data_IF_284611082579
#
_entry.id   IF_284611082579
#
_cell.length_a   1.000
_cell.length_b   1.000
_cell.length_c   1.000
_cell.angle_alpha   90.00
_cell.angle_beta   90.00
_cell.angle_gamma   90.00
#
_symmetry.space_group_name_H-M   'P 1'
#
loop_
_entity.id
_entity.type
_entity.pdbx_description
1 polymer ?
#
# COMPACT_ATOMS: atom_id res chain seq x y z
N UNK A 1 -16.40 -22.46 -12.81
CA UNK A 1 -17.28 -23.17 -13.64
C UNK A 1 -17.72 -24.31 -13.46
N UNK A 2 -19.12 -24.79 -13.67
CA UNK A 2 -19.62 -26.28 -13.61
C UNK A 2 -18.58 -27.01 -14.59
N UNK A 3 -18.49 -28.29 -14.37
CA UNK A 3 -18.23 -29.22 -14.95
C UNK A 3 -19.07 -29.75 -16.12
N UNK A 4 -20.74 -29.77 -16.00
CA UNK A 4 -21.30 -30.19 -16.55
C UNK A 4 -22.53 -29.31 -17.13
N UNK A 5 -22.19 -28.20 -16.93
CA UNK A 5 -23.14 -27.19 -17.18
C UNK A 5 -22.02 -25.79 -18.17
N UNK A 6 -22.42 -25.80 -19.22
CA UNK A 6 -21.05 -24.90 -19.93
C UNK A 6 -21.23 -23.46 -19.53
N UNK A 7 -22.69 -23.13 -19.26
CA UNK A 7 -22.69 -21.33 -19.09
C UNK A 7 -23.19 -21.01 -17.58
N UNK A 8 -22.26 -22.34 -16.73
CA UNK A 8 -22.77 -21.57 -15.42
C UNK A 8 -21.74 -21.54 -14.55
N UNK A 9 -21.17 -20.18 -13.90
CA UNK A 9 -20.30 -19.96 -12.79
C UNK A 9 -20.85 -20.16 -11.98
N UNK A 10 -20.04 -20.20 -10.59
CA UNK A 10 -20.38 -20.83 -9.52
C UNK A 10 -19.10 -19.46 -8.86
N UNK A 11 -19.24 -19.02 -7.57
CA UNK A 11 -19.31 -18.10 -6.91
C UNK A 11 -19.34 -18.46 -5.04
N UNK A 12 -18.70 -17.86 -4.25
CA UNK A 12 -19.08 -17.74 -2.76
C UNK A 12 -18.80 -19.23 -2.61
N UNK A 13 -19.36 -19.75 -1.51
CA UNK A 13 -19.02 -20.89 -0.73
C UNK A 13 -19.22 -22.02 -1.68
N UNK A 14 -19.78 -21.92 -2.79
CA UNK A 14 -20.45 -23.34 -3.95
C UNK A 14 -18.85 -23.32 -4.53
N UNK A 15 -18.08 -22.89 -4.49
CA UNK A 15 -16.62 -23.26 -4.82
C UNK A 15 -16.29 -24.40 -4.99
N UNK A 16 -15.46 -24.73 -5.48
CA UNK A 16 -14.37 -26.52 -5.38
C UNK A 16 -13.04 -25.85 -4.18
N UNK A 17 -13.28 -26.10 -3.37
CA UNK A 17 -11.53 -25.68 -2.86
C UNK A 17 -10.96 -27.36 -2.01
N UNK A 18 -10.03 -27.23 -1.86
CA UNK A 18 -9.29 -28.26 -0.64
C UNK A 18 -9.87 -27.70 0.80
N UNK A 19 -9.23 -28.64 1.38
CA UNK A 19 -10.08 -28.42 3.16
C UNK A 19 -9.15 -26.96 3.66
N UNK A 20 -8.10 -26.95 3.58
CA UNK A 20 -7.05 -25.55 3.78
C UNK A 20 -7.72 -24.42 2.97
N UNK A 21 -8.08 -24.41 2.06
CA UNK A 21 -7.91 -23.50 1.11
C UNK A 21 -9.47 -22.82 1.40
N UNK A 22 -10.31 -23.89 1.88
CA UNK A 22 -11.85 -23.65 2.04
C UNK A 22 -11.67 -22.65 3.25
N UNK A 23 -10.66 -22.99 4.46
CA UNK A 23 -10.60 -21.99 5.25
C UNK A 23 -10.51 -20.62 5.32
N UNK A 24 -9.79 -19.79 4.03
CA UNK A 24 -9.90 -18.92 3.87
C UNK A 24 -11.09 -18.37 2.91
N UNK A 25 -11.70 -19.44 1.99
CA UNK A 25 -12.27 -18.83 0.87
C UNK A 25 -14.27 -18.82 1.39
N UNK A 26 -14.35 -19.41 2.48
CA UNK A 26 -15.37 -19.40 3.05
C UNK A 26 -15.94 -17.79 3.63
N UNK A 27 -14.70 -16.77 3.74
CA UNK A 27 -14.98 -15.39 4.47
C UNK A 27 -16.00 -14.69 3.64
N UNK A 28 -16.57 -14.27 4.42
CA UNK A 28 -17.05 -13.28 3.75
C UNK A 28 -16.85 -12.59 2.74
N UNK A 29 -15.76 -11.24 2.96
CA UNK A 29 -15.06 -10.81 2.55
C UNK A 29 -14.52 -11.38 1.00
N UNK A 30 -13.70 -12.44 1.02
CA UNK A 30 -13.10 -13.03 0.29
C UNK A 30 -14.28 -13.59 -0.71
N UNK A 31 -15.52 -14.38 -0.30
CA UNK A 31 -16.09 -14.69 -1.04
C UNK A 31 -17.10 -13.00 -2.07
N UNK A 32 -17.31 -12.20 -1.44
CA UNK A 32 -17.43 -10.91 -2.15
C UNK A 32 -16.52 -10.97 -2.88
N UNK A 33 -15.29 -10.89 -3.24
CA UNK A 33 -14.07 -10.91 -3.68
C UNK A 33 -14.18 -11.73 -5.32
N UNK A 34 -14.24 -12.70 -4.71
CA UNK A 34 -14.77 -13.76 -5.69
C UNK A 34 -16.14 -13.53 -6.44
N UNK A 35 -17.28 -12.79 -6.26
CA UNK A 35 -18.42 -13.19 -6.97
C UNK A 35 -18.38 -12.02 -7.52
N UNK A 36 -17.37 -10.63 -7.47
CA UNK A 36 -17.56 -9.55 -8.07
C UNK A 36 -16.35 -9.78 -9.51
N UNK A 37 -15.55 -10.52 -9.19
CA UNK A 37 -14.47 -11.34 -10.16
C UNK A 37 -15.48 -12.09 -11.45
N UNK A 38 -16.62 -13.06 -10.42
CA UNK A 38 -17.86 -14.19 -11.43
C UNK A 38 -18.29 -12.94 -12.22
N UNK A 39 -18.82 -12.02 -11.43
CA UNK A 39 -20.09 -11.34 -12.63
C UNK A 39 -19.13 -10.56 -13.30
N UNK A 40 -18.05 -10.21 -13.68
CA UNK A 40 -17.28 -9.36 -15.03
C UNK A 40 -16.85 -10.49 -15.80
N UNK A 41 -16.27 -11.82 -14.94
CA UNK A 41 -16.48 -12.80 -15.95
C UNK A 41 -17.73 -13.28 -16.89
N UNK A 42 -18.83 -13.06 -16.27
CA UNK A 42 -19.84 -13.07 -17.00
C UNK A 42 -20.03 -12.01 -18.08
N UNK A 43 -19.91 -10.67 -17.70
CA UNK A 43 -20.07 -9.60 -18.96
C UNK A 43 -18.92 -9.71 -19.55
N UNK A 44 -18.00 -10.11 -19.63
CA UNK A 44 -17.28 -10.37 -20.37
C UNK A 44 -17.37 -11.62 -21.44
N UNK A 45 -17.63 -12.73 -20.94
CA UNK A 45 -18.21 -13.62 -21.68
C UNK A 45 -19.57 -13.46 -22.79
N UNK A 46 -20.08 -12.59 -22.39
CA UNK A 46 -21.95 -11.78 -23.05
C UNK A 46 -21.10 -11.42 -23.88
N UNK A 47 -20.06 -9.79 -23.52
CA UNK A 47 -19.28 -9.01 -24.67
C UNK A 47 -18.36 -9.51 -25.66
N UNK A 48 -17.90 -10.99 -25.52
CA UNK A 48 -16.91 -11.44 -26.28
C UNK A 48 -17.44 -12.92 -27.09
N UNK A 49 -18.97 -13.28 -26.71
CA UNK A 49 -19.55 -14.34 -26.94
C UNK A 49 -18.71 -15.61 -26.85
N UNK A 50 -18.58 -16.04 -25.73
CA UNK A 50 -17.59 -17.38 -25.29
C UNK A 50 -18.26 -17.62 -24.13
N UNK A 51 -17.62 -18.76 -24.04
CA UNK A 51 -18.56 -19.85 -22.58
C UNK A 51 -17.32 -19.26 -21.15
N UNK A 52 -17.72 -19.47 -19.89
CA UNK A 52 -16.80 -19.80 -19.10
C UNK A 52 -15.42 -20.28 -19.30
N UNK A 53 -15.46 -21.31 -19.86
CA UNK A 53 -14.35 -22.37 -19.87
C UNK A 53 -13.37 -21.59 -20.92
N UNK A 54 -14.03 -20.47 -21.77
CA UNK A 54 -12.65 -19.85 -22.91
C UNK A 54 -12.24 -18.98 -22.18
N UNK A 55 -12.63 -18.63 -20.28
CA UNK A 55 -12.02 -17.26 -20.02
C UNK A 55 -10.56 -18.04 -18.91
N UNK A 56 -10.18 -19.14 -18.90
CA UNK A 56 -9.30 -20.10 -18.92
C UNK A 56 -7.85 -19.78 -20.02
N UNK A 57 -8.34 -18.91 -21.12
CA UNK A 57 -7.21 -18.66 -22.32
C UNK A 57 -6.45 -17.25 -22.06
N UNK A 58 -5.30 -17.37 -22.33
CA UNK A 58 -4.31 -16.02 -21.71
C UNK A 58 -4.95 -14.84 -22.06
N UNK A 59 -5.64 -14.48 -23.14
CA UNK A 59 -6.00 -14.03 -23.73
C UNK A 59 -7.23 -12.82 -23.17
N UNK A 60 -8.10 -13.91 -22.53
CA UNK A 60 -9.54 -13.67 -21.91
C UNK A 60 -9.07 -13.41 -20.48
N UNK A 61 -7.99 -13.97 -19.88
CA UNK A 61 -7.62 -14.34 -18.38
C UNK A 61 -6.99 -12.95 -18.20
N UNK A 62 -5.92 -12.63 -18.94
CA UNK A 62 -5.34 -11.38 -19.16
C UNK A 62 -6.32 -9.98 -19.03
N UNK A 63 -7.64 -9.98 -20.14
CA UNK A 63 -8.85 -8.89 -20.08
C UNK A 63 -9.42 -8.86 -18.88
N UNK A 64 -9.71 -10.07 -18.69
CA UNK A 64 -10.29 -10.29 -17.21
C UNK A 64 -9.77 -9.80 -15.95
N UNK A 65 -8.45 -9.67 -15.75
CA UNK A 65 -7.57 -9.16 -14.61
C UNK A 65 -7.47 -8.02 -14.81
N UNK A 66 -7.05 -7.31 -16.30
CA UNK A 66 -7.06 -5.66 -16.54
C UNK A 66 -8.77 -5.29 -15.97
N UNK A 67 -9.21 -5.86 -16.25
CA UNK A 67 -10.77 -4.89 -15.89
C UNK A 67 -10.55 -5.17 -14.58
N UNK A 68 -10.62 -6.03 -13.47
CA UNK A 68 -10.58 -6.33 -12.29
C UNK A 68 -9.99 -5.04 -11.47
N UNK A 69 -8.57 -4.97 -12.24
CA UNK A 69 -7.97 -4.09 -11.53
C UNK A 69 -8.23 -2.64 -11.61
N UNK A 70 -8.74 -2.22 -12.88
CA UNK A 70 -8.93 -1.04 -12.88
C UNK A 70 -10.72 -0.65 -12.32
N UNK A 71 -11.14 -1.84 -11.80
CA UNK A 71 -12.62 -1.55 -11.28
C UNK A 71 -12.04 -1.58 -9.82
N UNK A 72 -10.70 -1.89 -9.21
CA UNK A 72 -10.07 -1.48 -7.48
C UNK A 72 -9.84 -2.81 -7.25
N UNK A 73 -10.10 -4.00 -7.73
CA UNK A 73 -10.01 -5.20 -7.06
C UNK A 73 -8.24 -5.19 -7.67
N UNK A 74 -7.70 -5.13 -6.95
CA UNK A 74 -6.05 -5.12 -6.57
C UNK A 74 -5.63 -6.72 -7.02
N UNK A 75 -5.17 -7.47 -7.69
CA UNK A 75 -4.47 -8.52 -8.21
C UNK A 75 -3.04 -8.62 -7.36
N UNK A 76 -2.53 -9.35 -6.51
CA UNK A 76 -1.16 -9.66 -6.23
C UNK A 76 0.17 -9.93 -7.58
N UNK A 77 0.84 -9.20 -8.07
CA UNK A 77 1.49 -9.25 -8.89
C UNK A 77 1.08 -8.76 -10.36
N UNK A 78 -0.20 -8.33 -10.83
CA UNK A 78 -0.89 -7.90 -12.15
C UNK A 78 -1.00 -6.32 -11.59
N UNK A 79 -0.11 -6.19 -13.09
CA UNK A 79 0.07 -4.43 -12.93
C UNK A 79 -1.71 -4.39 -13.91
N UNK A 80 -1.99 -3.15 -13.87
CA UNK A 80 -2.65 -2.19 -14.93
C UNK A 80 -1.71 -2.23 -15.91
N UNK A 81 -2.13 -2.31 -17.31
CA UNK A 81 -1.70 -2.36 -18.26
C UNK A 81 -1.30 -1.04 -18.56
N UNK A 82 -0.25 -0.30 -19.41
CA UNK A 82 -0.09 1.39 -20.00
C UNK A 82 -0.68 1.08 -21.22
N UNK A 83 -1.14 0.47 -21.56
CA UNK A 83 -1.95 -0.03 -23.32
C UNK A 83 -2.93 0.87 -23.36
N UNK A 84 -3.46 1.89 -24.00
CA UNK A 84 -4.37 2.50 -24.34
C UNK A 84 -4.08 3.66 -22.95
N UNK A 85 -3.30 3.76 -22.01
CA UNK A 85 -3.38 4.85 -21.01
C UNK A 85 -2.04 6.00 -21.22
N UNK A 86 -2.88 6.87 -21.92
CA UNK A 86 -1.91 8.31 -22.14
C UNK A 86 -1.32 8.90 -21.28
N UNK A 87 -1.45 8.33 -19.95
CA UNK A 87 -0.70 9.44 -19.01
C UNK A 87 0.67 8.57 -19.17
N UNK A 88 1.20 6.89 -19.74
CA UNK A 88 2.19 6.73 -19.52
C UNK A 88 3.27 7.13 -20.53
N UNK A 89 2.70 7.57 -21.40
CA UNK A 89 3.97 8.39 -22.73
C UNK A 89 3.66 9.96 -22.51
N UNK A 90 3.21 10.62 -21.26
CA UNK A 90 3.95 11.99 -20.81
C UNK A 90 4.95 12.09 -20.04
N UNK A 91 5.43 13.03 -20.09
CA UNK A 91 6.37 13.62 -19.28
C UNK A 91 5.91 13.95 -17.94
N UNK A 92 6.31 13.16 -17.36
CA UNK A 92 5.10 13.67 -15.38
C UNK A 92 6.19 14.65 -14.95
N UNK A 93 5.82 15.24 -13.85
CA UNK A 93 6.30 16.28 -13.34
C UNK A 93 6.10 16.66 -12.10
N UNK A 94 6.15 16.80 -10.79
CA UNK A 94 5.91 17.19 -9.41
C UNK A 94 5.96 18.43 -8.96
N UNK A 95 5.19 19.11 -8.42
CA UNK A 95 5.72 20.53 -7.92
C UNK A 95 6.56 20.20 -6.79
N UNK A 96 6.55 18.70 -5.83
CA UNK A 96 7.24 18.27 -4.84
C UNK A 96 7.17 17.10 -4.99
N UNK A 97 8.03 16.28 -4.04
CA UNK A 97 8.23 14.67 -4.31
C UNK A 97 8.81 14.61 -2.61
N UNK A 98 7.97 13.70 -2.12
CA UNK A 98 8.35 13.57 -0.60
C UNK A 98 10.04 12.57 -0.39
N UNK A 99 10.69 13.00 0.27
CA UNK A 99 11.94 12.26 0.81
C UNK A 99 11.68 12.36 2.18
N UNK A 100 11.53 11.22 2.71
CA UNK A 100 11.59 10.22 4.07
C UNK A 100 12.67 10.33 4.33
N UNK A 101 13.28 11.62 5.18
CA UNK A 101 14.55 11.73 5.54
C UNK A 101 14.22 11.42 7.43
N UNK A 102 12.77 11.89 7.92
CA UNK A 102 11.90 11.85 9.22
C UNK A 102 10.82 11.53 9.14
N UNK A 103 10.59 10.80 10.19
CA UNK A 103 9.16 9.79 10.67
C UNK A 103 8.96 11.19 11.80
N UNK A 104 8.55 12.06 12.11
CA UNK A 104 8.72 13.15 13.61
C UNK A 104 8.33 12.54 14.17
N UNK A 105 9.25 13.10 15.76
CA UNK A 105 8.77 12.92 16.92
C UNK A 105 7.47 13.30 17.55
N UNK A 106 6.75 13.32 17.44
CA UNK A 106 5.39 13.99 17.83
C UNK A 106 4.44 13.35 18.16
N UNK A 107 4.42 12.33 18.43
CA UNK A 107 3.47 10.67 19.43
C UNK A 107 3.68 10.76 20.86
N UNK A 108 3.25 9.70 20.95
CA UNK A 108 3.68 9.16 22.25
C UNK A 108 4.59 7.96 22.62
N UNK A 109 5.07 7.52 23.71
CA UNK A 109 5.80 6.48 24.19
C UNK A 109 4.96 5.42 23.48
N UNK A 110 5.71 4.28 23.10
CA UNK A 110 5.17 3.22 22.82
C UNK A 110 5.92 2.23 24.04
N UNK A 111 4.96 1.06 24.59
CA UNK A 111 5.99 0.35 24.87
C UNK A 111 6.36 -0.79 23.96
N UNK A 112 7.42 -1.35 24.19
CA UNK A 112 8.03 -2.81 23.88
C UNK A 112 7.59 -4.11 24.33
N UNK A 113 6.31 -4.32 24.55
CA UNK A 113 6.21 -5.38 25.18
C UNK A 113 5.79 -6.59 24.31
N UNK A 114 6.04 -5.86 22.95
CA UNK A 114 5.68 -6.70 21.71
C UNK A 114 7.06 -6.49 20.85
N UNK A 115 7.46 -7.28 19.84
CA UNK A 115 8.40 -6.62 18.75
C UNK A 115 7.40 -6.00 18.25
N UNK A 116 8.09 -4.70 17.46
CA UNK A 116 7.29 -3.79 17.13
C UNK A 116 8.35 -3.73 15.44
N UNK A 117 7.77 -3.54 14.34
CA UNK A 117 8.46 -3.16 13.31
C UNK A 117 7.86 -1.53 12.73
N UNK A 118 9.42 -0.48 11.60
CA UNK A 118 8.92 -0.01 10.78
C UNK A 118 8.95 -0.74 9.03
N UNK A 119 8.02 -0.68 8.78
CA UNK A 119 7.89 -0.69 7.27
C UNK A 119 8.44 0.09 6.77
N UNK A 120 9.56 -0.12 5.60
CA UNK A 120 10.05 1.09 4.92
C UNK A 120 10.53 0.66 3.71
N UNK A 121 10.22 1.18 2.51
CA UNK A 121 10.47 0.86 0.98
C UNK A 121 12.02 0.91 0.98
N UNK A 122 12.72 0.00 1.13
CA UNK A 122 14.59 -0.01 1.09
C UNK A 122 14.76 0.03 -0.11
N UNK A 123 16.16 0.67 -0.86
CA UNK A 123 16.44 0.19 -1.86
C UNK A 123 17.39 -0.60 -1.95
N UNK A 124 17.80 -1.73 -2.42
CA UNK A 124 18.63 -2.61 -2.89
C UNK A 124 20.49 -2.25 -2.58
N UNK A 125 21.17 -2.80 -1.92
CA UNK A 125 22.45 -2.13 -1.67
C UNK A 125 22.78 -0.79 -0.42
N UNK A 126 21.75 -0.75 -0.05
CA UNK A 126 21.86 0.81 0.60
C UNK A 126 21.72 0.56 2.18
N UNK A 127 22.86 0.95 2.75
CA UNK A 127 23.12 0.98 3.99
C UNK A 127 22.07 2.14 4.91
N UNK A 128 21.49 1.84 5.70
CA UNK A 128 20.67 2.78 6.54
C UNK A 128 21.39 2.41 7.98
N UNK A 129 21.49 4.42 8.60
CA UNK A 129 20.93 4.38 10.16
C UNK A 129 19.99 4.87 9.94
N UNK A 130 19.21 4.72 11.30
CA UNK A 130 17.95 4.93 12.04
C UNK A 130 18.02 5.82 12.97
N UNK A 131 18.41 6.91 13.53
CA UNK A 131 18.15 7.71 15.03
C UNK A 131 16.77 8.00 15.40
N UNK A 132 16.84 6.99 16.70
CA UNK A 132 15.47 7.26 17.69
C UNK A 132 15.23 7.48 18.82
N UNK A 133 14.26 7.93 19.38
CA UNK A 133 14.05 7.62 20.89
C UNK A 133 13.65 6.93 21.57
N UNK A 134 14.18 6.18 22.69
CA UNK A 134 13.68 5.47 23.70
C UNK A 134 13.50 5.84 25.30
N UNK A 135 12.78 5.33 25.73
CA UNK A 135 12.84 5.28 27.47
C UNK A 135 12.75 4.12 28.29
N UNK A 136 14.21 4.25 28.64
CA UNK A 136 14.24 2.83 29.66
C UNK A 136 14.13 3.15 31.08
N UNK A 137 13.00 2.50 31.54
CA UNK A 137 13.26 2.48 33.21
C UNK A 137 14.08 1.76 34.18
N UNK A 138 14.93 0.92 33.36
CA UNK A 138 16.72 0.37 34.26
C UNK A 138 17.43 0.30 32.92
N UNK A 139 18.75 -0.05 33.60
CA UNK A 139 19.59 -0.07 32.01
C UNK A 139 19.42 -1.54 31.40
N UNK A 140 19.29 -1.58 30.54
CA UNK A 140 19.20 -2.49 29.46
C UNK A 140 19.98 -2.97 27.82
N UNK A 141 19.33 -3.34 27.41
CA UNK A 141 19.97 -3.44 25.81
C UNK A 141 18.86 -3.81 25.00
N UNK A 142 18.78 -2.24 23.82
CA UNK A 142 17.89 -2.76 22.65
C UNK A 142 18.02 -3.72 21.97
N UNK A 143 17.59 -4.58 21.24
CA UNK A 143 18.09 -5.23 20.24
C UNK A 143 17.42 -4.79 18.77
N UNK A 144 17.77 -4.58 17.94
CA UNK A 144 17.16 -4.13 16.87
C UNK A 144 17.65 -5.25 15.69
N UNK A 145 16.71 -5.83 14.87
CA UNK A 145 16.95 -6.41 13.28
C UNK A 145 16.58 -5.18 11.99
N UNK A 146 17.09 -6.12 10.92
CA UNK A 146 16.97 -5.00 9.48
C UNK A 146 16.59 -6.66 9.08
N UNK A 147 15.41 -6.81 8.77
CA UNK A 147 14.30 -7.85 8.55
C UNK A 147 14.05 -7.80 7.10
N UNK A 148 13.57 -9.07 6.01
CA UNK A 148 12.77 -8.68 5.03
C UNK A 148 12.26 -10.01 4.69
N UNK A 149 11.66 -10.26 3.57
CA UNK A 149 10.88 -11.24 2.77
C UNK A 149 11.54 -11.75 1.81
N UNK A 150 12.04 -12.68 2.16
CA UNK A 150 12.85 -13.64 0.87
C UNK A 150 11.89 -13.65 -0.61
N UNK A 151 11.11 -13.61 -0.89
CA UNK A 151 9.40 -13.77 -1.67
C UNK A 151 8.94 -12.56 -1.63
N UNK A 152 8.55 -12.25 -3.42
CA UNK A 152 7.95 -10.65 -3.45
C UNK A 152 6.31 -11.28 -2.74
N UNK A 153 6.14 -10.32 -2.60
CA UNK A 153 4.32 -10.35 -2.08
C UNK A 153 4.29 -10.90 -0.95
N UNK A 154 5.62 -11.79 -0.14
CA UNK A 154 5.34 -12.39 0.94
C UNK A 154 5.49 -11.13 1.83
N UNK A 155 4.64 -11.17 2.71
CA UNK A 155 4.46 -10.13 4.06
C UNK A 155 5.21 -10.29 5.47
N UNK A 156 5.79 -11.88 5.25
CA UNK A 156 6.58 -12.92 6.33
C UNK A 156 8.09 -12.40 6.56
N UNK A 157 8.43 -11.65 7.06
CA UNK A 157 10.27 -10.74 7.51
C UNK A 157 10.84 -12.19 7.86
N UNK A 158 10.89 -13.23 6.61
CA UNK A 158 11.39 -14.44 6.93
C UNK A 158 13.10 -14.40 6.81
N UNK A 159 13.47 -13.29 6.15
CA UNK A 159 15.31 -13.52 6.31
C UNK A 159 15.81 -11.85 7.37
N UNK A 160 16.79 -12.09 7.83
CA UNK A 160 17.56 -11.25 8.89
C UNK A 160 18.69 -11.00 8.29
N UNK A 161 18.61 -9.62 7.69
CA UNK A 161 19.97 -9.03 6.83
C UNK A 161 21.38 -9.06 8.41
N UNK A 162 20.47 -8.13 9.65
CA UNK A 162 21.21 -7.84 10.57
C UNK A 162 20.54 -8.20 11.90
N UNK A 163 21.31 -8.43 12.48
CA UNK A 163 21.23 -8.09 14.12
C UNK A 163 22.13 -6.92 14.81
N UNK A 164 21.68 -5.82 15.33
CA UNK A 164 22.41 -5.22 16.24
C UNK A 164 21.50 -5.08 18.09
N UNK A 165 23.22 -4.81 18.78
CA UNK A 165 22.46 -4.67 20.33
C UNK A 165 23.31 -3.23 20.97
N UNK A 166 22.49 -2.74 21.49
CA UNK A 166 22.37 -1.20 21.81
C UNK A 166 22.46 -1.22 23.74
N UNK A 167 23.57 -0.85 24.21
CA UNK A 167 23.04 -0.84 25.49
C UNK A 167 22.47 1.04 25.67
N UNK A 168 21.50 0.77 26.60
CA UNK A 168 20.51 1.59 26.88
C UNK A 168 20.90 1.57 27.99
N UNK A 169 21.06 3.30 28.73
CA UNK A 169 20.70 3.64 30.29
C UNK A 169 19.54 4.50 30.58
N UNK A 170 19.64 4.46 31.89
CA UNK A 170 18.47 4.35 32.75
C UNK A 170 17.53 5.86 32.04
N UNK A 171 16.50 6.13 31.56
CA UNK A 171 15.86 7.55 31.03
C UNK A 171 15.46 7.40 29.45
N UNK A 172 15.61 8.70 29.44
CA UNK A 172 15.26 9.15 27.79
C UNK A 172 16.98 9.13 27.43
N UNK A 173 16.63 8.04 25.89
CA UNK A 173 17.89 8.13 25.63
C UNK A 173 17.93 8.62 24.06
N UNK A 174 18.60 8.55 23.02
CA UNK A 174 18.91 8.89 21.61
C UNK A 174 19.46 7.77 21.52
N UNK A 175 18.86 7.32 20.34
CA UNK A 175 19.95 6.08 19.97
C UNK A 175 19.99 6.03 18.17
N UNK A 176 21.53 5.70 17.86
CA UNK A 176 21.49 5.22 16.13
C UNK A 176 21.77 3.81 16.27
N UNK A 177 20.69 3.44 15.62
CA UNK A 177 20.57 2.31 14.79
C UNK A 177 21.44 2.31 13.35
N UNK A 178 22.33 1.43 13.32
CA UNK A 178 23.24 1.61 12.29
C UNK A 178 23.27 -0.19 11.95
N UNK A 179 22.49 -0.36 10.66
CA UNK A 179 22.51 -1.84 9.82
C UNK A 179 23.99 -1.63 8.78
N UNK A 180 24.48 -2.19 8.82
CA UNK A 180 25.70 -2.19 7.43
C UNK A 180 25.09 -3.20 6.33
N UNK A 181 23.85 -4.60 7.06
CA UNK A 181 23.48 -5.37 6.41
C UNK A 181 22.52 -4.46 5.12
N UNK A 182 22.07 -5.14 4.13
CA UNK A 182 21.31 -4.32 3.02
C UNK A 182 20.22 -5.58 3.04
N UNK A 183 19.22 -4.64 1.87
CA UNK A 183 18.08 -5.26 1.54
C UNK A 183 18.67 -6.06 0.24
N UNK A 184 18.21 -7.45 -0.52
CA UNK A 184 18.92 -7.77 -1.79
C UNK A 184 18.59 -7.49 -3.11
N UNK A 185 16.80 -6.39 -3.27
CA UNK A 185 16.27 -5.69 -3.97
C UNK A 185 15.57 -4.69 -3.69
N UNK A 186 15.19 -3.98 -4.25
CA UNK A 186 13.96 -2.91 -3.78
C UNK A 186 12.79 -3.11 -3.57
N UNK A 187 12.76 -3.62 -1.94
CA UNK A 187 11.84 -3.88 -0.93
C UNK A 187 11.40 -3.54 0.13
N UNK A 188 9.93 -3.63 0.64
CA UNK A 188 9.75 -3.50 2.16
C UNK A 188 10.96 -4.18 2.89
N UNK A 189 11.63 -3.16 3.98
CA UNK A 189 12.63 -3.80 4.86
C UNK A 189 12.09 -3.58 6.63
N UNK A 190 11.63 -4.50 7.08
CA UNK A 190 11.36 -3.88 8.65
C UNK A 190 12.36 -4.13 9.29
N UNK A 191 12.56 -2.57 9.82
CA UNK A 191 13.33 -1.80 11.17
C UNK A 191 12.44 -2.65 12.67
N UNK A 192 12.64 -3.23 12.91
CA UNK A 192 12.86 -4.38 13.95
C UNK A 192 13.18 -3.78 15.16
N UNK A 193 12.55 -3.69 16.31
CA UNK A 193 12.91 -3.69 17.90
C UNK A 193 12.11 -5.13 18.28
N UNK A 194 13.46 -5.27 18.84
CA UNK A 194 12.42 -6.24 19.98
C UNK A 194 12.08 -6.19 21.05
N UNK A 195 11.21 -6.75 21.45
CA UNK A 195 10.69 -7.30 22.89
C UNK A 195 11.59 -6.83 23.88
N UNK A 196 11.58 -5.71 24.56
CA UNK A 196 11.99 -5.57 26.11
C UNK A 196 10.63 -4.74 27.04
N UNK A 197 10.61 -5.38 28.09
CA UNK A 197 9.63 -4.62 28.87
C UNK A 197 9.98 -3.44 29.41
N UNK A 198 11.33 -3.49 29.74
CA UNK A 198 12.23 -1.94 30.15
C UNK A 198 12.13 -1.00 29.00
N UNK A 199 11.54 -0.94 27.96
CA UNK A 199 11.49 -0.15 27.26
C UNK A 199 10.29 0.53 26.39
N UNK A 200 10.33 1.86 25.67
CA UNK A 200 9.45 2.59 25.07
C UNK A 200 9.94 2.89 24.23
N UNK A 201 9.69 2.98 23.16
CA UNK A 201 10.18 3.79 21.73
C UNK A 201 9.09 5.21 21.38
N UNK A 202 9.44 6.11 20.83
CA UNK A 202 9.30 7.40 20.60
C UNK A 202 8.21 6.68 19.31
N UNK A 203 6.97 7.62 19.14
CA UNK A 203 5.65 7.64 17.64
C UNK A 203 5.56 8.94 17.07
N UNK A 204 5.19 8.60 16.30
CA UNK A 204 4.93 9.88 15.49
C UNK A 204 3.34 10.15 15.00
N UNK A 205 3.14 11.12 14.81
CA UNK A 205 1.46 11.51 14.33
C UNK A 205 1.19 11.33 12.67
N UNK A 206 2.42 11.67 12.25
CA UNK A 206 2.84 11.69 11.42
C UNK A 206 2.03 10.56 10.07
N UNK A 207 1.56 10.29 8.92
CA UNK A 207 1.19 9.78 8.14
C UNK A 207 1.57 9.25 6.79
N UNK A 208 1.78 7.90 6.25
CA UNK A 208 2.44 8.40 4.76
C UNK A 208 1.99 7.08 4.21
N UNK A 209 1.61 7.32 3.18
CA UNK A 209 0.84 6.16 2.07
C UNK A 209 1.90 4.93 1.57
N UNK A 210 1.71 4.03 2.11
CA UNK A 210 2.69 2.81 1.92
C UNK A 210 3.60 2.63 3.61
N UNK A 211 3.90 3.58 4.24
CA UNK A 211 4.67 3.56 5.48
C UNK A 211 3.57 3.08 7.17
N UNK A 212 3.72 1.93 7.46
CA UNK A 212 2.85 1.45 8.53
C UNK A 212 4.14 0.88 9.81
N UNK A 213 3.47 0.70 10.82
CA UNK A 213 4.46 0.32 11.97
C UNK A 213 3.80 -1.02 11.98
N UNK A 214 3.90 -2.58 11.94
CA UNK A 214 3.22 -3.66 12.30
C UNK A 214 3.68 -3.97 14.32
N UNK A 215 3.75 -5.12 14.68
CA UNK A 215 3.63 -5.57 15.77
C UNK A 215 3.59 -7.38 15.57
N UNK A 216 4.64 -8.16 16.04
CA UNK A 216 4.62 -9.49 16.20
C UNK A 216 3.73 -9.54 17.42
N UNK A 217 2.33 -9.51 17.78
CA UNK A 217 1.71 -9.20 18.77
C UNK A 217 1.45 -11.15 18.84
N UNK A 218 1.13 -11.14 20.67
CA UNK A 218 0.94 -12.78 20.64
C UNK A 218 -0.46 -12.59 21.15
N UNK A 219 -1.16 -13.96 20.75
CA UNK A 219 -2.55 -14.02 21.09
C UNK A 219 -2.47 -15.52 21.38
N UNK A 220 -3.03 -15.78 23.05
CA UNK A 220 -3.11 -17.01 23.59
C UNK A 220 -4.55 -17.95 23.03
N UNK A 221 -5.40 -17.03 22.82
CA UNK A 221 -6.74 -17.66 22.52
C UNK A 221 -6.78 -18.71 21.37
N UNK A 222 -5.57 -17.88 20.34
CA UNK A 222 -5.65 -18.68 18.72
C UNK A 222 -4.43 -19.47 18.46
N UNK A 223 -3.39 -19.16 19.55
CA UNK A 223 -1.94 -19.91 19.50
C UNK A 223 -1.54 -19.03 18.37
N UNK A 224 -1.62 -18.41 17.85
CA UNK A 224 -0.86 -17.24 16.54
C UNK A 224 0.29 -16.77 16.94
N UNK A 225 1.57 -17.29 17.22
CA UNK A 225 2.41 -16.64 18.02
C UNK A 225 3.79 -16.75 17.67
N UNK A 226 4.56 -16.02 16.92
CA UNK A 226 5.78 -16.40 16.45
C UNK A 226 5.89 -17.10 14.77
N UNK A 227 6.72 -17.47 14.56
CA UNK A 227 6.91 -18.41 13.68
C UNK A 227 6.16 -19.39 13.43
N UNK A 228 4.93 -19.89 12.81
CA UNK A 228 3.80 -21.33 12.60
C UNK A 228 4.80 -21.44 11.04
N UNK A 229 5.14 -23.33 10.88
CA UNK A 229 5.82 -23.92 10.24
C UNK A 229 4.40 -25.05 9.64
N UNK A 230 4.10 -24.67 8.45
CA UNK A 230 2.78 -25.62 8.22
C UNK A 230 3.60 -27.25 8.36
N UNK A 231 2.44 -28.08 8.13
CA UNK A 231 3.22 -29.41 7.60
C UNK A 231 4.01 -29.37 6.26
N UNK A 232 4.69 -30.30 6.32
CA UNK A 232 5.68 -30.59 5.13
C UNK A 232 4.75 -31.03 3.88
N UNK A 233 5.06 -30.34 2.86
CA UNK A 233 4.10 -30.89 1.90
C UNK A 233 2.74 -30.61 1.72
N UNK A 234 2.45 -29.24 2.65
CA UNK A 234 1.18 -28.77 2.75
C UNK A 234 1.34 -27.80 1.48
N UNK A 235 2.51 -27.23 0.55
CA UNK A 235 2.40 -26.22 -0.15
C UNK A 235 2.30 -24.78 0.35
N UNK A 236 2.53 -24.46 2.14
CA UNK A 236 2.28 -23.58 2.69
C UNK A 236 3.48 -23.27 3.04
N UNK A 237 4.24 -22.31 3.14
CA UNK A 237 5.70 -21.45 3.21
C UNK A 237 5.62 -21.44 5.04
N UNK A 238 6.00 -21.38 5.62
CA UNK A 238 6.32 -20.84 7.47
C UNK A 238 5.51 -19.23 7.20
N UNK A 239 5.61 -18.93 8.44
CA UNK A 239 5.05 -17.35 7.94
C UNK A 239 5.16 -17.17 9.75
N UNK A 240 5.06 -15.80 10.01
CA UNK A 240 4.81 -15.33 11.22
C UNK A 240 3.75 -14.21 11.23
N UNK A 241 3.01 -13.64 12.23
CA UNK A 241 1.85 -12.67 12.21
C UNK A 241 2.54 -11.18 12.45
N UNK A 242 2.43 -10.42 11.44
CA UNK A 242 2.90 -8.96 11.52
C UNK A 242 2.17 -8.26 11.42
N UNK A 243 1.44 -7.45 12.65
CA UNK A 243 0.08 -6.76 12.22
C UNK A 243 0.15 -5.78 12.45
N UNK A 244 -0.86 -4.34 11.69
CA UNK A 244 -0.65 -2.94 12.07
C UNK A 244 -1.43 -2.82 13.47
N UNK A 245 -1.03 -2.02 14.63
CA UNK A 245 -1.87 -2.21 15.05
C UNK A 245 -2.95 -1.07 15.40
N UNK A 246 -4.09 -1.62 16.17
CA UNK A 246 -5.30 -1.07 15.31
C UNK A 246 -5.33 0.72 15.69
N UNK A 247 -5.70 0.88 14.47
CA UNK A 247 -5.81 2.68 14.82
C UNK A 247 -7.40 2.97 15.32
N UNK A 248 -7.50 4.00 16.21
CA UNK A 248 -7.26 5.29 15.50
C UNK A 248 -5.34 6.15 15.80
N UNK A 249 -4.89 5.22 16.40
CA UNK A 249 -3.26 6.17 16.52
C UNK A 249 -2.38 6.13 15.54
N UNK A 250 -2.82 5.04 14.65
CA UNK A 250 -1.74 4.63 13.38
C UNK A 250 -0.33 5.34 13.41
N UNK A 251 0.21 4.92 14.87
CA UNK A 251 1.47 5.16 14.98
C UNK A 251 2.45 4.74 14.34
N UNK A 252 3.19 5.40 13.56
CA UNK A 252 4.29 5.21 13.05
C UNK A 252 5.40 5.69 14.21
N UNK A 253 6.49 4.63 14.16
CA UNK A 253 7.70 4.98 14.88
C UNK A 253 8.77 5.93 14.54
N UNK A 254 9.03 6.88 15.49
CA UNK A 254 9.44 8.23 14.81
C UNK A 254 11.15 7.39 15.19
N UNK A 255 11.60 8.23 13.46
CA UNK A 255 12.82 8.11 13.25
C UNK A 255 13.26 9.21 12.34
N UNK A 256 14.63 9.30 12.73
CA UNK A 256 15.20 9.91 11.78
C UNK A 256 16.12 9.06 10.73
N UNK A 257 16.22 8.87 9.00
CA UNK A 257 16.63 8.34 8.47
C UNK A 257 17.77 8.60 7.53
N UNK A 258 18.94 8.04 7.41
CA UNK A 258 19.60 8.12 6.06
C UNK A 258 20.44 7.14 5.84
N UNK A 259 20.30 7.29 4.45
CA UNK A 259 19.71 8.38 3.70
C UNK A 259 18.78 7.76 3.83
N UNK A 260 18.18 9.57 3.05
CA UNK A 260 16.96 9.30 2.88
C UNK A 260 15.94 8.43 2.09
N UNK A 261 14.50 7.97 2.02
CA UNK A 261 14.11 7.22 1.37
C UNK A 261 13.44 7.82 0.19
N UNK A 262 13.81 7.53 -1.21
CA UNK A 262 13.01 8.03 -2.17
C UNK A 262 12.92 6.86 -2.66
N UNK A 263 11.10 6.95 -2.42
CA UNK A 263 10.40 5.76 -2.34
C UNK A 263 8.75 6.67 -3.36
N UNK A 264 8.87 7.90 -3.53
CA UNK A 264 7.93 8.38 -3.91
C UNK A 264 7.27 9.61 -5.27
N UNK A 265 8.16 9.03 -6.29
CA UNK A 265 8.41 9.36 -7.47
C UNK A 265 6.95 9.20 -8.06
N UNK A 266 6.63 10.60 -8.64
CA UNK A 266 5.31 10.74 -9.70
C UNK A 266 5.52 10.17 -10.69
N UNK A 267 6.86 9.70 -11.21
CA UNK A 267 6.77 7.97 -12.50
C UNK A 267 5.98 6.66 -11.74
N UNK A 268 5.69 7.00 -10.35
CA UNK A 268 4.83 6.11 -9.66
C UNK A 268 3.51 6.23 -10.03
N UNK A 269 2.89 7.49 -10.47
CA UNK A 269 1.12 6.76 -10.93
C UNK A 269 0.92 6.14 -12.38
N UNK A 270 2.10 6.06 -12.83
CA UNK A 270 2.17 5.00 -14.32
C UNK A 270 2.63 3.59 -13.85
N UNK A 271 2.80 3.24 -13.11
CA UNK A 271 3.66 2.29 -12.75
C UNK A 271 3.20 0.83 -12.98
N UNK A 272 1.39 1.18 -13.00
CA UNK A 272 0.32 -0.13 -12.87
C UNK A 272 0.06 -0.90 -11.63
N UNK A 273 0.25 -0.41 -10.31
CA UNK A 273 -0.15 -0.35 -9.29
C UNK A 273 -1.10 0.61 -8.85
N UNK A 274 -2.15 0.04 -7.97
CA UNK A 274 -3.19 1.06 -7.11
C UNK A 274 -3.06 0.50 -5.72
N UNK A 275 -1.69 0.30 -5.30
CA UNK A 275 -1.71 -0.12 -3.56
C UNK A 275 -0.40 -0.52 -3.19
N UNK A 276 0.69 -0.22 -2.45
CA UNK A 276 1.58 -0.56 -1.83
C UNK A 276 1.83 -2.37 -2.22
N UNK A 277 3.08 -2.46 -2.76
CA UNK A 277 3.50 -4.22 -3.20
C UNK A 277 4.78 -4.34 -2.20
N UNK A 278 5.79 -4.67 -3.24
CA UNK A 278 7.29 -4.79 -2.89
C UNK A 278 7.56 -3.18 -2.35
N UNK A 279 6.98 -2.51 -2.74
CA UNK A 279 7.61 -0.83 -2.23
C UNK A 279 5.90 0.35 -2.19
N UNK A 280 6.17 1.69 -1.91
CA UNK A 280 5.07 2.45 -1.83
C UNK A 280 3.92 2.27 -3.05
N UNK A 281 4.55 2.24 -4.14
CA UNK A 281 4.11 2.44 -5.38
C UNK A 281 3.06 3.80 -5.51
N UNK A 282 2.98 4.99 -4.63
CA UNK A 282 2.36 6.28 -5.15
C UNK A 282 3.62 6.93 -5.54
N UNK A 283 2.80 8.62 -5.89
CA UNK A 283 3.77 9.56 -5.83
C UNK A 283 3.08 10.21 -4.20
N UNK A 284 3.78 10.63 -3.48
CA UNK A 284 3.48 11.58 -2.71
C UNK A 284 4.26 12.78 -2.35
N UNK A 285 3.63 13.89 -2.48
CA UNK A 285 3.81 15.05 -1.96
C UNK A 285 4.60 15.75 -1.00
N UNK A 286 5.00 16.43 -0.41
CA UNK A 286 5.90 16.96 0.18
C UNK A 286 5.06 17.87 1.66
N UNK A 287 5.12 17.67 2.38
CA UNK A 287 4.19 18.21 3.58
C UNK A 287 4.34 19.86 3.16
N UNK A 288 5.37 20.59 3.01
CA UNK A 288 5.63 22.07 2.95
C UNK A 288 5.13 21.96 1.34
N UNK A 289 4.74 22.07 0.68
CA UNK A 289 3.74 21.55 -0.72
C UNK A 289 2.32 22.13 -0.47
N UNK A 290 2.00 23.46 -0.56
CA UNK A 290 0.50 24.02 -0.19
C UNK A 290 -0.05 23.82 -1.16
N UNK A 291 0.14 23.22 -2.63
CA UNK A 291 -0.13 23.21 -3.79
C UNK A 291 0.02 21.99 -4.57
N UNK A 292 -0.27 20.51 -4.07
CA UNK A 292 0.99 19.65 -4.61
C UNK A 292 -0.57 19.47 -5.82
N UNK A 293 0.99 19.42 -6.73
CA UNK A 293 0.39 19.47 -8.25
C UNK A 293 1.33 18.32 -9.11
N UNK A 294 0.80 17.16 -10.18
CA UNK A 294 1.37 16.54 -10.99
C UNK A 294 1.01 16.92 -12.07
N UNK A 295 1.72 16.99 -13.05
CA UNK A 295 1.51 17.93 -14.41
C UNK A 295 2.20 16.78 -15.65
N UNK A 296 1.12 16.64 -16.32
CA UNK A 296 1.32 15.94 -17.79
C UNK A 296 1.74 16.48 -18.98
N UNK A 297 2.90 16.06 -19.85
CA UNK A 297 3.16 17.00 -20.97
C UNK A 297 3.38 15.98 -22.16
N UNK A 298 2.95 15.91 -22.89
CA UNK A 298 2.65 15.32 -24.27
C UNK A 298 3.45 16.01 -25.93
N UNK A 299 3.94 15.67 -26.71
CA UNK A 299 4.63 16.50 -27.82
C UNK A 299 3.76 16.68 -28.51
N UNK A 300 2.55 16.09 -28.69
CA UNK A 300 1.36 16.41 -29.73
C UNK A 300 0.49 16.22 -28.88
N UNK A 301 -0.81 17.11 -29.25
CA UNK A 301 -2.20 17.18 -28.54
C UNK A 301 -2.89 15.94 -28.40
N UNK A 302 -3.25 15.21 -27.15
CA UNK A 302 -3.93 14.61 -26.86
C UNK A 302 -5.42 14.99 -26.87
N UNK A 303 -6.13 13.82 -27.34
CA UNK A 303 -7.75 13.83 -26.94
C UNK A 303 -7.97 12.78 -26.17
N UNK A 304 -8.66 13.33 -25.00
CA UNK A 304 -9.23 12.97 -23.37
C UNK A 304 -10.45 13.07 -23.42
N UNK A 305 -11.07 11.78 -23.22
CA UNK A 305 -12.36 11.65 -22.54
C UNK A 305 -12.48 11.10 -21.37
N UNK A 306 -11.71 10.55 -20.70
CA UNK A 306 -12.17 9.95 -19.71
C UNK A 306 -10.54 10.25 -18.59
N UNK A 307 -10.50 10.03 -17.61
CA UNK A 307 -9.43 10.39 -16.73
C UNK A 307 -9.68 9.54 -15.22
N UNK A 308 -9.35 8.56 -14.84
CA UNK A 308 -9.44 7.93 -13.82
C UNK A 308 -8.31 8.15 -13.03
N UNK A 309 -8.57 8.52 -11.29
CA UNK A 309 -7.36 8.54 -10.45
C UNK A 309 -7.71 7.78 -9.58
N UNK A 310 -6.68 7.19 -9.04
CA UNK A 310 -6.55 6.16 -7.68
C UNK A 310 -6.23 6.37 -6.30
N UNK A 311 -6.58 7.34 -5.30
CA UNK A 311 -6.06 7.47 -4.49
C UNK A 311 -6.11 6.58 -3.40
N UNK A 312 -5.33 6.33 -2.44
CA UNK A 312 -4.94 5.93 -1.09
C UNK A 312 -6.46 6.37 -0.20
N UNK A 313 -7.06 5.21 0.37
CA UNK A 313 -7.84 4.66 1.38
C UNK A 313 -7.54 4.41 2.46
N UNK A 314 -6.70 3.78 2.85
CA UNK A 314 -5.90 3.43 4.01
C UNK A 314 -6.03 2.03 3.54
N UNK A 315 -5.57 1.37 3.13
CA UNK A 315 -5.41 -0.20 2.74
C UNK A 315 -5.18 -0.88 4.02
N UNK A 316 -4.34 -0.54 4.83
CA UNK A 316 -3.86 -0.82 6.28
C UNK A 316 -5.38 -0.72 7.07
N UNK A 317 -5.86 0.06 6.93
CA UNK A 317 -7.32 0.21 8.00
C UNK A 317 -7.54 -0.95 8.93
N UNK A 318 -7.68 -1.11 9.86
CA UNK A 318 -8.48 -2.81 10.54
C UNK A 318 -9.62 -2.09 10.16
N UNK A 319 -10.29 -2.60 9.23
CA UNK A 319 -11.81 -3.07 8.91
C UNK A 319 -12.70 -3.65 10.11
N UNK A 320 -12.29 -4.96 10.91
CA UNK A 320 -12.92 -5.39 11.73
C UNK A 320 -13.09 -4.27 13.03
N UNK A 321 -12.66 -3.00 13.37
CA UNK A 321 -12.73 -1.99 14.28
C UNK A 321 -13.77 -1.36 14.56
N UNK A 322 -14.98 -1.65 12.78
CA UNK A 322 -16.00 -1.12 12.91
C UNK A 322 -17.13 -1.72 13.74
N UNK A 323 -16.74 -3.19 14.75
CA UNK A 323 -17.52 -3.52 14.96
C UNK A 323 -17.45 -2.66 16.70
N UNK A 324 -16.68 -2.05 16.89
CA UNK A 324 -16.12 -1.50 18.13
C UNK A 324 -16.06 -0.15 18.14
N UNK A 325 -16.92 0.32 16.88
CA UNK A 325 -17.17 2.47 16.36
C UNK A 325 -15.96 2.38 15.57
N UNK A 326 -15.80 2.54 14.35
CA UNK A 326 -14.86 3.50 13.56
C UNK A 326 -14.27 4.50 13.98
N UNK A 327 -12.69 5.08 14.76
CA UNK A 327 -12.40 6.24 15.47
C UNK A 327 -12.68 7.26 14.45
N UNK A 328 -12.69 6.99 12.99
CA UNK A 328 -12.57 8.03 11.99
C UNK A 328 -13.63 7.96 11.34
N UNK A 329 -14.06 9.83 11.26
CA UNK A 329 -15.47 9.78 10.63
C UNK A 329 -14.75 10.16 8.97
N UNK A 330 -14.36 10.28 8.50
CA UNK A 330 -13.45 10.00 7.44
C UNK A 330 -11.76 9.57 6.97
N UNK A 331 -11.83 8.58 6.20
CA UNK A 331 -10.52 8.12 5.46
C UNK A 331 -9.46 9.53 5.82
N UNK A 332 -8.22 8.91 6.74
CA UNK A 332 -7.40 9.78 6.97
C UNK A 332 -6.50 10.02 5.29
N UNK A 333 -6.41 9.25 4.63
CA UNK A 333 -5.71 8.90 3.44
C UNK A 333 -5.93 9.67 2.33
N UNK A 334 -7.39 9.74 2.64
CA UNK A 334 -8.29 9.99 1.06
C UNK A 334 -7.84 11.53 0.80
N UNK A 335 -7.32 12.02 -0.25
CA UNK A 335 -7.61 13.32 -0.85
C UNK A 335 -8.77 13.60 -1.28
N UNK A 336 -9.15 15.01 -0.29
CA UNK A 336 -10.74 15.08 -0.69
C UNK A 336 -11.31 16.21 -1.19
N UNK A 337 -10.37 17.26 -1.55
CA UNK A 337 -10.08 17.54 -2.76
C UNK A 337 -9.18 18.04 -3.64
N UNK A 338 -9.58 17.57 -5.51
CA UNK A 338 -8.71 18.09 -6.41
C UNK A 338 -9.29 19.15 -7.46
N UNK A 339 -8.31 19.39 -8.02
CA UNK A 339 -8.67 19.83 -9.41
C UNK A 339 -7.87 19.44 -10.74
N UNK A 340 -8.81 19.51 -12.24
CA UNK A 340 -8.19 19.01 -12.95
C UNK A 340 -7.66 20.51 -14.12
N UNK A 341 -7.08 20.38 -14.38
CA UNK A 341 -6.38 21.48 -15.10
C UNK A 341 -6.07 21.21 -16.62
N UNK A 342 -6.84 21.94 -17.51
CA UNK A 342 -5.62 22.08 -19.25
C UNK A 342 -4.72 22.60 -19.30
N UNK A 343 -4.06 22.55 -20.43
CA UNK A 343 -2.99 23.09 -20.73
C UNK A 343 -2.80 24.19 -20.79
N UNK A 344 -4.14 25.33 -20.43
CA UNK A 344 -4.62 27.00 -20.46
C UNK A 344 -4.80 26.89 -18.99
N UNK A 345 -4.69 26.19 -18.28
CA UNK A 345 -5.36 26.63 -16.82
C UNK A 345 -6.77 26.51 -16.20
N UNK A 346 -7.40 26.14 -17.06
CA UNK A 346 -8.80 26.31 -17.13
C UNK A 346 -9.47 25.10 -16.28
N UNK A 347 -9.82 25.03 -15.71
CA UNK A 347 -10.78 23.84 -14.00
C UNK A 347 -11.38 23.08 -15.60
N UNK A 348 -11.07 21.75 -15.71
CA UNK A 348 -11.46 21.05 -16.55
C UNK A 348 -12.87 20.08 -15.91
N UNK A 349 -12.34 19.74 -14.10
CA UNK A 349 -12.82 19.01 -13.18
C UNK A 349 -12.60 19.66 -11.85
N UNK A 350 -13.49 19.55 -10.94
CA UNK A 350 -13.25 19.66 -9.34
C UNK A 350 -13.61 19.04 -8.95
N UNK A 351 -13.57 18.68 -7.67
CA UNK A 351 -14.02 17.71 -6.80
C UNK A 351 -13.86 18.23 -5.41
N UNK A 352 -14.24 18.37 -3.60
CA UNK A 352 -14.32 19.10 -2.97
C UNK A 352 -14.38 17.80 -1.85
N UNK A 353 -15.40 16.79 -2.53
CA UNK A 353 -15.86 16.10 -1.02
C UNK A 353 -15.52 14.69 -1.68
N UNK A 354 -14.36 14.23 -2.12
CA UNK A 354 -13.80 13.05 -2.15
C UNK A 354 -13.94 12.06 -1.56
N UNK A 355 -14.46 11.16 -1.26
CA UNK A 355 -14.09 9.59 -0.57
C UNK A 355 -14.11 8.28 -0.92
N UNK A 356 -13.75 8.44 -2.39
CA UNK A 356 -13.98 7.29 -3.32
C UNK A 356 -12.29 7.17 -3.36
N UNK A 357 -12.00 5.81 -3.28
CA UNK A 357 -10.72 5.27 -4.25
C UNK A 357 -10.71 4.99 -5.23
N UNK A 358 -11.41 5.16 -6.23
CA UNK A 358 -11.68 5.50 -7.95
C UNK A 358 -12.62 6.81 -7.95
N UNK A 359 -11.91 7.61 -8.65
CA UNK A 359 -12.69 8.67 -9.47
C UNK A 359 -12.29 8.64 -10.37
N UNK A 360 -13.71 7.79 -11.39
CA UNK A 360 -13.84 7.97 -13.08
C UNK A 360 -14.59 8.76 -13.35
N UNK A 361 -13.67 9.50 -14.06
CA UNK A 361 -14.30 11.18 -15.02
C UNK A 361 -14.16 10.99 -16.10
N UNK A 362 -15.52 10.70 -16.74
CA UNK A 362 -15.91 10.99 -18.08
C UNK A 362 -16.19 12.79 -18.62
N UNK A 363 -15.50 12.78 -19.39
CA UNK A 363 -15.63 14.20 -20.09
C UNK A 363 -16.60 14.50 -20.76
N UNK A 364 -17.75 15.16 -20.24
CA UNK A 364 -18.92 15.65 -21.73
C UNK A 364 -18.32 16.04 -22.68
N UNK A 365 -17.31 16.51 -22.76
CA UNK A 365 -16.70 16.64 -24.62
C UNK A 365 -15.11 16.32 -24.31
N UNK A 366 -14.81 15.48 -25.38
CA UNK A 366 -13.08 15.10 -25.38
C UNK A 366 -12.21 16.69 -25.49
N UNK A 367 -11.65 16.73 -24.51
CA UNK A 367 -10.32 17.72 -24.29
C UNK A 367 -9.43 17.13 -25.37
N UNK A 368 -9.13 18.33 -25.87
CA UNK A 368 -7.91 18.59 -26.54
C UNK A 368 -6.62 19.49 -26.55
N UNK A 369 -5.75 18.21 -25.84
CA UNK A 369 -4.54 19.25 -25.01
C UNK A 369 -2.97 18.73 -24.78
N UNK A 370 -2.42 18.90 -25.29
CA UNK A 370 -0.95 18.81 -25.06
C UNK A 370 -0.26 18.88 -23.64
N UNK A 371 -1.12 19.36 -22.73
CA UNK A 371 -1.40 18.88 -21.22
C UNK A 371 -1.77 19.10 -20.29
N UNK A 372 -1.88 18.57 -19.27
CA UNK A 372 -2.22 18.14 -18.13
C UNK A 372 -2.43 18.23 -16.46
N UNK A 373 -2.77 18.82 -15.67
CA UNK A 373 -2.40 19.04 -14.92
C UNK A 373 -3.31 18.76 -13.51
N UNK A 374 -3.20 17.75 -12.57
CA UNK A 374 -4.03 17.37 -11.29
C UNK A 374 -3.28 18.08 -9.64
N UNK A 375 -4.00 19.29 -9.83
CA UNK A 375 -3.59 19.75 -8.44
C UNK A 375 -4.76 19.03 -7.53
N UNK A 376 -4.05 18.83 -6.10
CA UNK A 376 -4.69 17.90 -4.96
C UNK A 376 -4.31 18.47 -3.77
N UNK A 377 -5.29 18.18 -2.58
CA UNK A 377 -5.16 19.39 -1.01
C UNK A 377 -4.23 17.78 -0.43
N UNK A 378 -3.73 18.70 0.63
CA UNK A 378 -3.53 17.33 1.92
C UNK A 378 -4.39 17.10 2.29
N UNK A 379 -4.63 15.81 2.53
CA UNK A 379 -5.62 15.34 3.66
C UNK A 379 -5.82 15.57 4.86
N UNK A 380 -4.62 16.10 5.41
CA UNK A 380 -4.79 17.07 6.73
C UNK A 380 -3.10 17.34 7.03
N UNK A 381 -2.73 17.85 7.79
CA UNK A 381 -1.53 18.48 8.59
C UNK A 381 -0.22 17.18 8.96
N UNK A 382 -1.23 16.34 9.10
CA UNK A 382 -0.80 14.43 9.61
C UNK A 382 -0.99 13.40 8.42
N UNK A 383 -1.01 14.01 7.31
CA UNK A 383 -1.25 13.32 6.28
C UNK A 383 -0.60 13.88 5.06
N UNK A 384 0.45 13.75 4.09
CA UNK A 384 0.66 13.50 2.35
C UNK A 384 -0.35 13.60 1.54
N UNK A 385 -0.37 14.36 1.07
CA UNK A 385 -1.48 13.87 -0.50
C UNK A 385 -0.29 12.89 -1.68
N UNK A 386 -1.09 11.86 -2.02
CA UNK A 386 -0.78 10.80 -2.48
C UNK A 386 -1.76 10.56 -3.39
N UNK A 387 -1.49 9.91 -4.36
CA UNK A 387 -1.81 9.30 -5.50
C UNK A 387 -1.19 8.05 -5.91
N UNK A 388 -2.09 7.12 -6.10
CA UNK A 388 -1.42 5.59 -6.83
C UNK A 388 -1.22 5.43 -8.06
N UNK A 389 -2.34 5.65 -8.87
CA UNK A 389 -2.25 5.37 -10.45
C UNK A 389 -3.13 6.24 -10.76
N UNK A 390 -2.74 7.11 -12.04
CA UNK A 390 -3.49 7.70 -12.91
C UNK A 390 -3.94 6.97 -14.30
N UNK A 391 -5.20 7.11 -15.13
CA UNK A 391 -4.94 6.14 -16.55
C UNK A 391 -6.21 7.35 -16.94
N UNK A 392 -5.87 7.82 -18.29
CA UNK A 392 -6.24 8.68 -19.14
C UNK A 392 -6.47 7.82 -20.51
N UNK A 393 -7.58 8.01 -20.56
CA UNK A 393 -8.21 7.41 -21.88
C UNK A 393 -8.58 8.67 -22.98
N UNK A 394 -8.77 8.15 -24.47
CA UNK A 394 -9.11 9.30 -25.25
C UNK A 394 -10.53 8.89 -25.00
#
# INVERSE_FOLDING_TARGET
CSRDIRNLFLAGRCISASHVAHGSTRDMATSGFGAQAIGMAAALCLQKGVLPADLTRPEFMRLLQQRLNLAGQSIPGIRIDSAGNLAASARISASSELRLAEIPFDGGWMPLDYSAAQLLPLKAGVRYRFEIEVEACEATVLEAELRYAAKPFNYTPDMTAERVRIPVETGTCKLSVVFTGTVPSDQYGFVTFLKNNALRIRSSKARYTGIVSVFNKFNEAVNNNGRQTPPAGSGIDAFEFWCPDRRPAGQNIAMRITPAIEAFSPSNVVNGFVRPTVTANAWCAAFGDKMPRLSFCWDVPQRIGRIRLFFDTDYDHALESVQMGHPERVIPFCVQGYRILDGHGNVVCECTDNHQTINDIRLKETLETDRLAIVVEHPSSEVAAALFQIHIEA
#
